data_IF_409344048321
#
_entry.id   IF_409344048321
#
_cell.length_a   1.000
_cell.length_b   1.000
_cell.length_c   1.000
_cell.angle_alpha   90.00
_cell.angle_beta   90.00
_cell.angle_gamma   90.00
#
_symmetry.space_group_name_H-M   'P 1'
#
loop_
_entity.id
_entity.type
_entity.pdbx_description
1 polymer ?
#
# COMPACT_ATOMS: atom_id res chain seq x y z
N UNK A 1 38.72 1.32 -12.85
CA UNK A 1 37.42 0.48 -12.48
C UNK A 1 36.50 0.02 -13.18
N UNK A 2 36.51 -1.26 -13.53
CA UNK A 2 34.67 -1.83 -14.31
C UNK A 2 33.86 -1.08 -13.38
N UNK A 3 32.67 -0.05 -13.87
CA UNK A 3 31.47 -0.11 -13.07
C UNK A 3 30.56 -1.35 -13.13
N UNK A 4 29.73 -0.56 -11.65
CA UNK A 4 28.55 -1.29 -12.14
C UNK A 4 27.73 -1.44 -12.71
N UNK A 5 27.46 -3.21 -13.32
CA UNK A 5 26.36 -3.49 -14.25
C UNK A 5 24.73 -2.73 -13.81
N UNK A 6 24.55 -1.88 -15.02
CA UNK A 6 22.88 -1.49 -14.98
C UNK A 6 21.96 -2.65 -14.13
N UNK A 7 21.93 -3.94 -15.04
CA UNK A 7 21.12 -5.14 -14.83
C UNK A 7 20.99 -5.48 -13.09
N UNK A 8 22.72 -5.17 -12.29
CA UNK A 8 22.23 -5.44 -11.09
C UNK A 8 22.10 -4.65 -9.99
N UNK A 9 22.01 -3.09 -10.52
CA UNK A 9 20.97 -2.18 -9.97
C UNK A 9 19.79 -1.90 -9.79
N UNK A 10 19.24 -2.66 -11.08
CA UNK A 10 17.73 -2.82 -11.72
C UNK A 10 17.63 -4.09 -10.68
N UNK A 11 18.37 -5.35 -10.42
CA UNK A 11 17.75 -5.86 -9.48
C UNK A 11 17.65 -5.39 -8.44
N UNK A 12 18.49 -4.73 -7.75
CA UNK A 12 18.22 -4.29 -6.11
C UNK A 12 17.35 -3.13 -6.21
N UNK A 13 17.06 -2.41 -7.15
CA UNK A 13 15.66 -1.79 -6.33
C UNK A 13 14.67 -2.69 -6.84
N UNK A 14 14.29 -3.67 -7.79
CA UNK A 14 13.74 -4.80 -7.67
C UNK A 14 12.90 -5.37 -5.75
N UNK A 15 14.38 -6.01 -5.31
CA UNK A 15 14.67 -6.10 -3.62
C UNK A 15 13.57 -5.20 -3.22
N UNK A 16 14.61 -3.80 -3.47
CA UNK A 16 13.77 -2.45 -2.44
C UNK A 16 12.12 -2.43 -2.70
N UNK A 17 11.82 -2.51 -3.57
CA UNK A 17 10.14 -1.67 -3.87
C UNK A 17 9.28 -3.36 -3.89
N UNK A 18 10.07 -4.71 -3.27
CA UNK A 18 9.36 -5.54 -2.84
C UNK A 18 9.27 -5.99 -1.17
N UNK A 19 10.35 -4.79 -0.70
CA UNK A 19 10.50 -4.66 1.01
C UNK A 19 9.44 -3.53 0.84
N UNK A 20 9.06 -2.74 0.00
CA UNK A 20 8.25 -1.17 0.52
C UNK A 20 6.69 -1.83 0.59
N UNK A 21 6.59 -3.18 -0.62
CA UNK A 21 5.38 -3.46 -0.56
C UNK A 21 4.70 -4.50 0.35
N UNK A 22 6.11 -4.98 1.38
CA UNK A 22 5.67 -5.91 2.49
C UNK A 22 5.52 -4.77 3.63
N UNK A 23 5.76 -3.78 3.82
CA UNK A 23 5.72 -2.72 4.63
C UNK A 23 7.04 -3.04 5.61
N UNK A 24 7.90 -3.99 4.86
CA UNK A 24 9.15 -4.21 6.14
C UNK A 24 9.86 -2.91 5.55
N UNK A 25 9.96 -2.01 7.05
CA UNK A 25 10.42 -0.73 7.24
C UNK A 25 11.67 -0.26 6.86
N UNK A 26 12.23 -1.22 7.90
CA UNK A 26 13.77 -1.53 7.99
C UNK A 26 14.51 -1.90 6.86
N UNK A 27 14.01 -2.94 6.45
CA UNK A 27 14.64 -3.37 4.86
C UNK A 27 14.28 -2.13 3.83
N UNK A 28 13.40 -1.54 3.80
CA UNK A 28 13.59 -0.70 2.49
C UNK A 28 14.09 0.33 2.44
N UNK A 29 14.58 0.79 4.18
CA UNK A 29 15.46 2.06 4.15
C UNK A 29 17.11 1.54 4.02
N UNK A 30 17.16 0.30 4.46
CA UNK A 30 18.75 -0.32 3.48
C UNK A 30 18.91 -0.79 2.91
N UNK A 31 17.45 -1.75 1.89
CA UNK A 31 17.93 -1.66 0.54
C UNK A 31 17.81 -0.06 -0.25
N UNK A 32 17.25 1.24 -0.13
CA UNK A 32 17.34 2.25 -0.77
C UNK A 32 18.84 2.92 -0.51
N UNK A 33 19.45 2.90 0.10
CA UNK A 33 20.39 2.98 0.81
C UNK A 33 21.80 2.26 -0.27
N UNK A 34 21.37 1.21 -0.38
CA UNK A 34 22.58 0.34 -1.33
C UNK A 34 22.04 0.78 -2.64
N UNK A 35 21.27 0.76 -3.02
CA UNK A 35 20.60 1.05 -4.60
C UNK A 35 21.49 2.65 -4.68
N UNK A 36 21.43 3.76 -3.77
CA UNK A 36 21.76 5.22 -4.02
C UNK A 36 22.92 4.86 -3.96
N UNK A 37 24.11 4.13 -3.13
CA UNK A 37 25.56 3.60 -3.38
C UNK A 37 25.45 2.94 -4.51
N UNK A 38 24.97 2.18 -5.37
CA UNK A 38 25.36 1.28 -6.46
C UNK A 38 24.83 2.46 -7.66
N UNK A 39 24.26 3.14 -7.40
CA UNK A 39 24.23 4.00 -8.67
C UNK A 39 24.86 5.22 -8.91
N UNK A 40 25.77 5.31 -8.12
CA UNK A 40 27.38 6.56 -8.03
C UNK A 40 28.25 5.50 -8.96
N UNK A 41 28.32 4.33 -8.59
CA UNK A 41 28.99 3.41 -9.42
C UNK A 41 28.88 2.74 -11.11
N UNK A 42 27.77 3.27 -11.01
CA UNK A 42 26.66 2.84 -11.90
C UNK A 42 27.60 3.48 -13.75
N UNK A 43 27.80 2.44 -14.09
CA UNK A 43 27.35 2.98 -15.97
C UNK A 43 26.10 3.40 -16.13
N UNK A 44 26.34 4.98 -17.06
CA UNK A 44 25.40 5.61 -17.02
C UNK A 44 23.80 4.81 -17.80
N UNK A 45 22.65 4.39 -16.95
CA UNK A 45 21.96 3.82 -18.11
C UNK A 45 20.30 4.69 -17.92
N UNK A 46 20.05 5.48 -18.33
CA UNK A 46 18.72 6.61 -18.12
C UNK A 46 17.27 5.63 -17.86
N UNK A 47 17.56 4.29 -18.16
CA UNK A 47 16.02 3.02 -17.87
C UNK A 47 16.23 2.90 -16.44
N UNK A 48 17.26 2.41 -16.30
CA UNK A 48 17.36 2.48 -14.33
C UNK A 48 17.39 4.00 -13.64
N UNK A 49 18.05 5.09 -14.35
CA UNK A 49 17.58 5.93 -13.53
C UNK A 49 15.97 6.34 -13.49
N UNK A 50 15.35 6.06 -14.53
CA UNK A 50 13.93 6.31 -14.43
C UNK A 50 13.64 5.42 -13.44
N UNK A 51 13.83 4.10 -13.40
CA UNK A 51 13.35 3.19 -12.58
C UNK A 51 13.45 3.43 -10.95
N UNK A 52 14.62 3.80 -10.66
CA UNK A 52 14.90 4.25 -9.45
C UNK A 52 14.37 5.10 -8.85
N UNK A 53 13.73 6.17 -9.98
CA UNK A 53 13.07 8.01 -9.71
C UNK A 53 11.51 7.26 -9.53
N UNK A 54 10.63 6.26 -9.98
CA UNK A 54 9.72 5.80 -9.74
C UNK A 54 9.39 5.06 -8.05
N UNK A 55 10.54 4.03 -7.75
CA UNK A 55 10.91 3.53 -6.57
C UNK A 55 10.89 4.04 -5.80
N UNK A 56 11.75 5.70 -5.74
CA UNK A 56 12.07 6.43 -4.82
C UNK A 56 10.57 7.08 -4.32
N UNK A 57 9.61 7.70 -5.30
CA UNK A 57 8.48 8.08 -5.18
C UNK A 57 7.22 7.30 -4.33
N UNK A 58 7.56 6.00 -5.12
CA UNK A 58 6.56 5.14 -4.38
C UNK A 58 7.16 4.75 -3.12
N UNK A 59 8.10 4.58 -2.87
CA UNK A 59 8.76 4.65 -1.21
C UNK A 59 8.37 5.41 0.02
N UNK A 60 8.70 6.83 -0.86
CA UNK A 60 8.30 8.26 -0.24
C UNK A 60 6.84 7.93 0.20
N UNK A 61 5.86 7.93 -0.68
CA UNK A 61 4.73 7.94 -0.62
C UNK A 61 4.29 7.02 0.60
N UNK A 62 4.81 5.90 0.66
CA UNK A 62 4.94 4.64 1.59
C UNK A 62 5.01 5.16 2.92
N UNK A 63 6.09 5.72 3.31
CA UNK A 63 6.76 6.51 4.67
C UNK A 63 5.89 7.51 5.22
N UNK A 64 5.38 8.45 4.11
CA UNK A 64 4.08 9.22 4.39
C UNK A 64 3.02 8.73 5.12
N UNK A 65 2.08 7.64 4.39
CA UNK A 65 1.38 6.69 4.72
C UNK A 65 1.36 6.49 6.37
N UNK A 66 2.97 5.91 6.62
CA UNK A 66 2.89 5.05 7.83
C UNK A 66 3.26 6.27 8.75
N UNK A 67 4.14 7.34 8.52
CA UNK A 67 4.82 7.97 9.44
C UNK A 67 4.26 9.76 9.22
N UNK A 68 2.90 10.25 9.44
CA UNK A 68 2.30 11.05 8.51
C UNK A 68 3.18 12.47 9.14
N UNK A 69 3.59 12.28 10.58
CA UNK A 69 4.77 13.22 11.37
C UNK A 69 5.49 13.39 10.76
N UNK A 70 6.16 12.93 10.37
CA UNK A 70 7.64 13.10 9.95
C UNK A 70 7.49 13.57 8.22
N UNK A 71 6.24 13.43 8.06
CA UNK A 71 5.58 14.26 6.22
C UNK A 71 6.41 15.33 5.93
N UNK A 72 7.48 15.64 5.92
CA UNK A 72 8.41 17.03 5.98
C UNK A 72 8.41 17.75 4.83
N UNK A 73 8.08 17.24 4.15
CA UNK A 73 7.83 17.58 2.31
C UNK A 73 7.31 17.26 1.59
N UNK A 74 6.80 18.11 0.95
CA UNK A 74 5.66 17.92 -0.48
C UNK A 74 6.41 16.38 -1.44
N UNK A 75 5.41 15.70 -1.57
CA UNK A 75 6.23 14.89 -2.74
C UNK A 75 6.53 15.24 -3.99
N UNK A 76 7.90 15.95 -4.03
CA UNK A 76 8.70 15.88 -5.69
C UNK A 76 8.11 15.42 -6.87
N UNK A 77 7.15 16.02 -7.24
CA UNK A 77 6.26 16.21 -8.50
C UNK A 77 6.84 15.66 -9.68
N UNK A 78 7.14 14.77 -10.28
CA UNK A 78 7.42 13.86 -11.60
C UNK A 78 7.91 14.91 -12.65
N UNK A 79 8.10 15.83 -12.07
CA UNK A 79 8.88 16.95 -13.67
C UNK A 79 10.17 16.30 -14.23
N UNK A 80 10.68 15.11 -13.32
CA UNK A 80 11.74 14.21 -14.69
C UNK A 80 11.10 13.55 -15.85
N UNK A 81 9.83 12.80 -15.23
CA UNK A 81 9.37 12.18 -16.17
C UNK A 81 8.88 13.41 -17.75
N UNK A 82 8.12 14.12 -17.03
CA UNK A 82 7.56 15.32 -18.24
C UNK A 82 9.01 15.87 -18.90
N UNK A 83 9.81 16.05 -18.46
CA UNK A 83 11.31 16.71 -18.83
C UNK A 83 11.53 15.29 -19.74
N UNK A 84 11.75 14.25 -19.59
CA UNK A 84 11.99 12.66 -20.26
C UNK A 84 11.33 12.65 -21.71
N UNK A 85 9.71 12.85 -21.11
CA UNK A 85 9.19 13.15 -22.69
C UNK A 85 9.35 13.80 -23.27
N UNK A 86 9.93 15.23 -23.25
CA UNK A 86 10.05 16.49 -24.21
C UNK A 86 11.71 16.11 -24.61
N UNK A 87 12.31 15.38 -24.66
CA UNK A 87 13.47 14.58 -25.25
C UNK A 87 13.73 13.90 -25.96
N UNK A 88 12.33 13.13 -26.30
CA UNK A 88 12.29 12.29 -27.24
C UNK A 88 12.17 10.48 -26.75
N UNK A 89 12.67 10.57 -25.41
CA UNK A 89 12.84 9.10 -24.58
C UNK A 89 11.27 8.36 -24.52
N UNK A 90 11.26 7.35 -25.31
CA UNK A 90 10.16 6.63 -25.19
C UNK A 90 10.24 5.63 -23.72
N UNK A 91 9.82 5.83 -22.66
CA UNK A 91 9.75 4.77 -21.46
C UNK A 91 9.09 3.47 -21.70
N UNK A 92 9.97 2.42 -21.01
CA UNK A 92 9.38 0.93 -21.23
C UNK A 92 7.79 0.96 -21.08
N UNK A 93 7.02 0.15 -21.78
CA UNK A 93 5.73 -0.01 -21.36
C UNK A 93 5.32 -0.37 -19.49
N UNK A 94 6.27 -1.09 -19.09
CA UNK A 94 6.13 -1.42 -18.01
C UNK A 94 7.07 0.42 -16.60
N UNK A 95 7.32 1.03 -16.95
CA UNK A 95 8.00 2.23 -16.50
C UNK A 95 6.58 2.86 -16.92
N UNK A 96 5.43 3.02 -17.89
CA UNK A 96 4.40 3.80 -18.33
C UNK A 96 3.25 3.18 -17.57
N UNK A 97 3.28 1.82 -17.10
CA UNK A 97 2.68 1.56 -15.75
C UNK A 97 2.39 2.09 -14.69
N UNK A 98 4.00 2.02 -14.30
CA UNK A 98 4.69 2.27 -12.58
C UNK A 98 3.93 3.83 -12.77
N UNK A 99 4.47 4.62 -14.01
CA UNK A 99 4.47 6.20 -13.72
C UNK A 99 2.90 6.44 -13.56
N UNK A 100 2.02 6.16 -14.53
CA UNK A 100 0.81 6.29 -14.07
C UNK A 100 0.22 5.40 -12.96
N UNK A 101 0.38 4.17 -12.48
CA UNK A 101 -0.28 3.75 -11.08
C UNK A 101 0.05 4.29 -9.78
N UNK A 102 1.56 4.99 -9.80
CA UNK A 102 2.20 5.77 -9.01
C UNK A 102 1.61 7.85 -8.74
N UNK A 103 1.18 7.95 -10.18
CA UNK A 103 0.28 9.20 -10.03
C UNK A 103 -0.83 9.36 -9.54
N UNK A 104 -1.55 7.86 -10.04
CA UNK A 104 -2.80 7.61 -9.56
C UNK A 104 -2.85 7.53 -7.81
N UNK A 105 -1.77 7.12 -6.95
CA UNK A 105 -1.39 6.66 -5.91
C UNK A 105 -1.34 8.41 -5.15
N UNK A 106 -0.67 9.22 -5.66
CA UNK A 106 -0.22 10.50 -5.33
C UNK A 106 -1.49 11.10 -5.25
N UNK A 107 -2.34 10.87 -5.97
CA UNK A 107 -3.65 11.94 -6.39
C UNK A 107 -4.71 11.47 -4.72
N UNK A 108 -4.54 10.04 -5.06
CA UNK A 108 -5.57 9.50 -3.79
C UNK A 108 -4.88 9.87 -2.56
N UNK A 109 -3.95 10.06 -2.81
CA UNK A 109 -3.11 10.55 -1.06
C UNK A 109 -3.40 12.04 -1.18
N UNK A 110 -3.87 12.95 -1.64
CA UNK A 110 -4.75 14.18 -1.75
C UNK A 110 -5.88 14.52 -1.92
N UNK A 111 -6.19 13.37 -2.21
CA UNK A 111 -8.49 13.40 -1.81
C UNK A 111 -8.31 13.66 -3.50
N UNK A 112 -7.76 13.68 -4.08
CA UNK A 112 -8.02 13.71 -5.74
C UNK A 112 -8.64 12.62 -6.20
N UNK A 113 -10.02 12.12 -5.84
CA UNK A 113 -10.12 10.48 -6.63
C UNK A 113 -10.56 10.37 -8.23
N UNK A 114 -10.85 11.56 -8.39
CA UNK A 114 -11.17 11.63 -9.64
C UNK A 114 -9.96 11.54 -10.90
N UNK A 115 -8.75 12.60 -10.66
CA UNK A 115 -7.74 12.14 -11.06
C UNK A 115 -7.01 10.93 -10.88
N UNK A 116 -6.93 10.18 -9.21
CA UNK A 116 -6.49 9.03 -9.37
C UNK A 116 -7.33 7.89 -10.06
N UNK A 117 -8.13 7.65 -10.17
CA UNK A 117 -9.01 7.15 -11.08
C UNK A 117 -8.53 7.04 -12.23
N UNK A 118 -8.50 8.22 -12.99
CA UNK A 118 -8.08 8.47 -14.18
C UNK A 118 -6.31 7.97 -14.57
N UNK A 119 -5.47 8.31 -13.31
CA UNK A 119 -4.83 7.51 -13.79
C UNK A 119 -3.91 6.39 -13.26
N UNK A 120 -5.00 5.53 -12.72
CA UNK A 120 -5.32 4.09 -12.62
C UNK A 120 -5.44 3.52 -13.84
N UNK A 121 -6.63 4.39 -14.39
CA UNK A 121 -7.10 3.60 -15.91
C UNK A 121 -5.91 3.73 -17.04
N UNK A 122 -5.19 4.58 -16.90
CA UNK A 122 -4.05 4.65 -18.09
C UNK A 122 -2.97 3.32 -17.69
N UNK A 123 -2.63 3.38 -15.89
CA UNK A 123 -2.41 1.99 -15.72
C UNK A 123 -2.76 0.65 -16.04
N UNK A 124 -4.15 0.20 -15.91
CA UNK A 124 -4.93 -0.74 -16.12
C UNK A 124 -5.05 -0.87 -17.37
N UNK A 125 -4.81 -0.38 -18.47
CA UNK A 125 -4.58 -0.22 -19.95
C UNK A 125 -3.32 -1.25 -20.01
N UNK A 126 -2.52 -1.17 -19.14
CA UNK A 126 -0.59 -1.96 -19.35
C UNK A 126 -0.74 -3.20 -18.39
N UNK A 127 -1.93 -3.19 -17.74
CA UNK A 127 -1.73 -4.21 -16.67
C UNK A 127 -1.52 -5.55 -17.14
N UNK A 128 -2.01 -5.68 -18.38
CA UNK A 128 -2.11 -7.23 -18.87
C UNK A 128 -0.64 -7.62 -19.72
N UNK A 129 0.56 -6.39 -19.07
CA UNK A 129 2.10 -7.10 -19.23
C UNK A 129 2.49 -6.92 -18.00
N UNK A 130 2.14 -6.91 -16.68
CA UNK A 130 2.38 -7.02 -15.41
C UNK A 130 2.15 -8.56 -15.11
N UNK A 131 3.22 -9.16 -15.25
CA UNK A 131 3.35 -11.07 -15.06
C UNK A 131 3.27 -10.99 -13.32
N UNK A 132 3.86 -10.14 -13.03
CA UNK A 132 3.82 -10.61 -11.23
C UNK A 132 2.06 -10.22 -10.42
N UNK A 133 1.94 -11.50 -9.99
CA UNK A 133 0.70 -11.31 -9.19
C UNK A 133 0.39 -10.55 -8.42
N UNK A 134 1.19 -10.15 -7.27
CA UNK A 134 2.00 -9.12 -6.40
C UNK A 134 1.11 -8.27 -6.71
N UNK A 135 1.82 -7.74 -7.89
CA UNK A 135 1.75 -6.06 -8.34
C UNK A 135 0.21 -5.96 -9.00
N UNK A 136 -0.02 -6.91 -9.89
CA UNK A 136 -1.82 -7.44 -10.16
C UNK A 136 -2.32 -6.95 -8.69
N UNK A 137 -2.36 -7.61 -7.56
CA UNK A 137 -2.88 -7.67 -6.54
C UNK A 137 -3.02 -6.05 -5.77
N UNK A 138 -1.95 -5.53 -5.60
CA UNK A 138 -1.79 -4.02 -5.68
C UNK A 138 -2.12 -2.88 -6.02
N UNK A 139 -2.44 -3.03 -7.54
CA UNK A 139 -3.14 -2.37 -8.64
C UNK A 139 -4.45 -2.55 -8.24
N UNK A 140 -4.86 -3.86 -8.02
CA UNK A 140 -6.58 -4.14 -7.86
C UNK A 140 -7.02 -3.58 -6.35
N UNK A 141 -6.27 -3.36 -5.17
CA UNK A 141 -6.12 -2.87 -4.00
C UNK A 141 -6.46 -1.16 -4.07
N UNK A 142 -5.32 -0.76 -4.78
CA UNK A 142 -5.43 0.82 -4.82
C UNK A 142 -6.84 1.01 -6.14
N UNK A 143 -7.27 0.36 -6.62
CA UNK A 143 -8.48 0.32 -7.08
C UNK A 143 -9.88 0.01 -6.33
N UNK A 144 -9.55 -0.62 -5.37
CA UNK A 144 -10.23 -1.39 -4.52
C UNK A 144 -10.61 0.75 -2.85
N UNK A 145 -9.59 0.58 -3.05
CA UNK A 145 -9.49 2.13 -1.79
C UNK A 145 -10.19 3.35 -2.39
N UNK A 146 -9.93 3.33 -3.90
CA UNK A 146 -10.34 4.95 -4.40
C UNK A 146 -12.18 5.02 -4.66
N UNK A 147 -12.73 3.34 -4.98
CA UNK A 147 -13.73 3.23 -4.76
C UNK A 147 -14.43 3.43 -3.97
N UNK A 148 -13.89 2.85 -3.35
CA UNK A 148 -14.16 2.66 -1.22
C UNK A 148 -14.51 3.92 -0.84
N UNK A 149 -13.54 4.52 -1.11
CA UNK A 149 -13.53 6.46 -0.89
C UNK A 149 -14.68 7.42 -1.62
N UNK A 150 -15.26 6.81 -2.81
CA UNK A 150 -16.38 7.61 -3.44
C UNK A 150 -17.70 6.45 -3.48
N UNK A 151 -17.77 6.23 -2.26
CA UNK A 151 -19.05 5.24 -2.02
C UNK A 151 -19.62 4.43 -3.20
N UNK A 152 -18.52 3.64 -4.06
CA UNK A 152 -18.66 3.09 -5.19
C UNK A 152 -18.67 1.75 -4.86
N UNK A 153 -19.56 1.05 -3.94
CA UNK A 153 -19.23 0.04 -2.74
C UNK A 153 -19.32 -1.43 -3.94
N UNK A 154 -19.96 -1.03 -5.09
CA UNK A 154 -20.26 -2.42 -5.84
C UNK A 154 -18.84 -2.69 -6.43
N UNK A 155 -17.95 -1.46 -6.73
CA UNK A 155 -16.97 -1.65 -7.39
C UNK A 155 -15.82 -1.66 -6.86
N UNK A 156 -15.77 -1.14 -5.71
CA UNK A 156 -14.83 -1.50 -4.52
C UNK A 156 -14.88 -3.02 -4.31
N UNK A 157 -15.77 -3.48 -4.21
CA UNK A 157 -16.06 -5.15 -3.72
C UNK A 157 -15.48 -6.45 -4.43
N UNK A 158 -15.69 -5.40 -6.04
CA UNK A 158 -14.90 -6.65 -6.99
C UNK A 158 -13.79 -6.64 -6.97
N UNK A 159 -12.78 -5.06 -7.21
CA UNK A 159 -11.49 -5.20 -7.18
C UNK A 159 -10.77 -5.66 -5.29
N UNK A 160 -11.36 -5.58 -4.98
CA UNK A 160 -10.66 -5.84 -3.20
C UNK A 160 -10.61 -7.49 -3.25
N UNK A 161 -11.91 -8.06 -3.92
CA UNK A 161 -12.13 -9.61 -3.88
C UNK A 161 -10.74 -10.34 -4.80
N UNK A 162 -10.69 -9.97 -5.95
CA UNK A 162 -9.18 -9.90 -6.89
C UNK A 162 -7.88 -9.82 -6.05
N UNK A 163 -8.26 -8.61 -5.12
CA UNK A 163 -6.49 -8.22 -4.50
C UNK A 163 -6.88 -9.70 -3.60
N UNK A 164 -7.29 -9.93 -2.60
CA UNK A 164 -7.91 -10.74 -1.41
C UNK A 164 -7.38 -12.04 -2.09
N UNK A 165 -7.77 -12.28 -2.96
CA UNK A 165 -7.66 -13.66 -3.36
C UNK A 165 -5.94 -13.97 -4.24
N UNK A 166 -5.56 -13.02 -4.59
CA UNK A 166 -4.11 -13.19 -4.47
C UNK A 166 -2.89 -13.45 -3.18
N UNK A 167 -3.21 -11.93 -2.32
CA UNK A 167 -2.86 -12.14 -1.17
C UNK A 167 -2.64 -13.01 -0.12
N UNK A 168 -4.55 -13.57 0.25
CA UNK A 168 -4.24 -14.58 0.81
C UNK A 168 -3.61 -16.27 0.23
N UNK A 169 -3.09 -16.21 -0.51
CA UNK A 169 -2.12 -17.01 -1.05
C UNK A 169 -0.44 -17.14 -0.65
N UNK A 170 0.07 -16.07 0.30
CA UNK A 170 1.22 -15.52 0.32
C UNK A 170 1.24 -14.99 1.74
N UNK A 171 1.69 -15.89 2.74
CA UNK A 171 1.76 -15.26 4.18
C UNK A 171 2.76 -13.93 4.18
N UNK A 172 3.69 -13.69 3.64
CA UNK A 172 4.43 -12.65 3.25
C UNK A 172 4.14 -11.36 2.94
N UNK A 173 2.64 -11.55 2.68
CA UNK A 173 1.68 -9.82 2.36
C UNK A 173 0.80 -10.31 3.45
N UNK A 174 0.74 -10.74 4.84
CA UNK A 174 -0.25 -10.82 5.71
C UNK A 174 -1.10 -9.48 5.91
N UNK A 175 -0.06 -8.25 6.58
CA UNK A 175 -0.63 -6.87 6.23
C UNK A 175 -1.33 -6.60 5.04
N UNK A 176 -1.48 -6.78 3.53
CA UNK A 176 -2.11 -6.31 2.51
C UNK A 176 -3.34 -7.19 2.56
N UNK A 177 -3.47 -8.39 3.24
CA UNK A 177 -4.50 -9.29 3.27
C UNK A 177 -5.56 -8.67 4.37
N UNK A 178 -4.84 -8.34 5.34
CA UNK A 178 -5.73 -7.89 6.61
C UNK A 178 -6.54 -6.13 5.85
N UNK A 179 -5.78 -5.74 5.36
CA UNK A 179 -6.05 -4.17 4.90
C UNK A 179 -7.60 -4.55 4.03
N UNK A 180 -7.11 -5.50 2.95
CA UNK A 180 -8.60 -6.05 1.68
C UNK A 180 -9.51 -6.14 2.94
N UNK A 181 -9.55 -7.34 3.63
CA UNK A 181 -10.77 -7.69 4.65
C UNK A 181 -10.88 -6.59 5.36
N UNK A 182 -10.35 -5.47 5.44
CA UNK A 182 -11.04 -4.37 5.98
C UNK A 182 -11.85 -3.56 5.47
N UNK A 183 -11.08 -3.40 4.20
CA UNK A 183 -12.40 -3.06 2.88
C UNK A 183 -13.41 -3.55 2.58
N UNK A 184 -13.28 -4.83 2.47
CA UNK A 184 -14.65 -5.50 2.18
C UNK A 184 -15.69 -5.74 3.42
N UNK A 185 -15.08 -5.11 4.46
CA UNK A 185 -15.92 -4.54 5.97
C UNK A 185 -16.69 -4.06 5.52
N UNK A 186 -16.02 -2.71 5.44
CA UNK A 186 -16.19 -1.39 5.19
C UNK A 186 -17.00 -1.01 4.30
N UNK A 187 -16.95 -1.84 3.06
CA UNK A 187 -18.14 -1.76 2.25
C UNK A 187 -19.25 -2.46 2.40
N UNK A 188 -19.42 -3.56 3.29
CA UNK A 188 -20.81 -4.11 4.42
C UNK A 188 -21.17 -3.39 5.06
N UNK A 189 -20.76 -2.54 5.65
CA UNK A 189 -21.11 -1.35 6.88
C UNK A 189 -21.58 -0.58 6.10
N UNK A 190 -20.66 0.26 5.04
CA UNK A 190 -21.43 1.62 4.85
C UNK A 190 -22.79 0.93 3.76
N UNK A 191 -22.96 -0.54 3.69
CA UNK A 191 -24.76 -1.01 3.19
C UNK A 191 -25.63 -1.61 4.09
N UNK A 192 -25.22 -1.43 5.81
CA UNK A 192 -25.82 -1.18 6.62
C UNK A 192 -25.87 -2.92 6.85
N UNK A 193 -24.61 -3.99 6.60
CA UNK A 193 -25.02 -4.93 6.38
C UNK A 193 -23.95 -5.41 7.21
N UNK A 194 -24.26 -5.58 8.36
CA UNK A 194 -23.30 -5.53 9.85
C UNK A 194 -22.95 -7.37 9.82
N UNK A 195 -24.02 -7.74 10.02
CA UNK A 195 -23.59 -9.49 10.04
C UNK A 195 -22.64 -10.11 8.77
N UNK A 196 -22.76 -9.07 7.33
CA UNK A 196 -22.07 -9.55 6.50
C UNK A 196 -20.53 -8.99 6.92
N UNK A 197 -20.48 -7.58 7.41
CA UNK A 197 -19.40 -7.32 7.62
C UNK A 197 -18.39 -7.77 8.46
N UNK A 198 -18.84 -8.66 9.87
CA UNK A 198 -18.74 -8.80 10.97
C UNK A 198 -17.29 -10.18 10.96
N UNK A 199 -17.58 -11.51 9.88
CA UNK A 199 -16.74 -12.48 9.71
C UNK A 199 -15.58 -11.65 8.97
N UNK A 200 -15.33 -10.81 8.15
CA UNK A 200 -14.32 -10.16 7.83
C UNK A 200 -13.30 -9.22 8.60
N UNK A 201 -14.28 -9.04 9.47
CA UNK A 201 -13.43 -7.77 10.44
C UNK A 201 -12.96 -9.17 11.48
N UNK A 202 -13.58 -9.76 11.90
CA UNK A 202 -13.07 -10.88 13.01
C UNK A 202 -11.79 -11.96 12.35
N UNK A 203 -11.43 -12.32 11.09
CA UNK A 203 -10.95 -12.70 10.60
C UNK A 203 -9.64 -11.26 10.16
N UNK A 204 -9.80 -10.32 9.29
CA UNK A 204 -8.72 -9.31 10.05
C UNK A 204 -7.87 -9.14 11.20
N UNK A 205 -8.78 -9.33 12.17
CA UNK A 205 -7.94 -9.18 13.06
C UNK A 205 -7.29 -10.67 13.96
N UNK A 206 -8.15 -11.80 13.83
CA UNK A 206 -7.11 -12.81 13.98
C UNK A 206 -5.49 -12.83 13.21
N UNK A 207 -5.61 -12.57 11.84
CA UNK A 207 -4.41 -12.36 11.30
C UNK A 207 -3.70 -11.34 11.82
N UNK A 208 -4.29 -10.23 11.89
CA UNK A 208 -3.32 -9.29 13.03
C UNK A 208 -2.69 -9.67 14.21
N UNK A 209 -3.63 -10.77 15.19
CA UNK A 209 -3.00 -11.33 16.06
C UNK A 209 -2.10 -12.37 16.16
N UNK A 210 -2.19 -13.33 14.92
CA UNK A 210 -1.45 -14.34 14.41
C UNK A 210 0.01 -13.20 14.37
N UNK A 211 0.01 -12.12 13.39
CA UNK A 211 1.32 -11.28 12.80
C UNK A 211 1.52 -10.57 14.45
N UNK A 212 1.02 -10.67 15.38
CA UNK A 212 1.75 -10.16 16.48
C UNK A 212 2.07 -8.34 16.43
N UNK A 213 0.85 -7.39 15.69
CA UNK A 213 1.44 -6.49 15.69
C UNK A 213 0.46 -5.80 16.25
N UNK A 214 0.96 -4.84 17.39
CA UNK A 214 -0.32 -4.53 18.41
C UNK A 214 -1.34 -3.58 17.68
N UNK A 215 -0.78 -2.16 16.77
CA UNK A 215 -1.48 -1.33 16.20
C UNK A 215 -2.64 -1.38 15.72
N UNK A 216 -2.24 -2.79 14.73
CA UNK A 216 -3.27 -3.67 13.67
C UNK A 216 -4.50 -4.32 14.08
N UNK A 217 -3.66 -4.97 15.67
CA UNK A 217 -4.91 -5.59 16.31
C UNK A 217 -5.52 -4.43 17.38
N UNK A 218 -5.28 -3.55 17.71
CA UNK A 218 -5.80 -2.71 18.11
C UNK A 218 -7.43 -1.93 17.33
N UNK A 219 -6.41 -1.90 16.27
CA UNK A 219 -7.16 -1.34 15.15
C UNK A 219 -8.63 -2.43 14.36
N UNK A 220 -8.18 -3.43 14.81
CA UNK A 220 -9.30 -4.65 14.34
C UNK A 220 -9.95 -4.73 15.82
N UNK A 221 -9.98 -4.60 17.01
CA UNK A 221 -10.36 -4.89 18.00
C UNK A 221 -11.44 -3.10 18.11
N UNK A 222 -11.50 -2.42 17.67
CA UNK A 222 -11.88 -1.29 17.51
C UNK A 222 -12.62 -1.19 16.52
N UNK A 223 -12.74 -2.40 15.10
CA UNK A 223 -13.61 -1.90 14.12
C UNK A 223 -14.46 -3.11 14.07
N UNK A 224 -14.07 -4.45 14.65
CA UNK A 224 -15.12 -5.44 15.42
C UNK A 224 -16.17 -4.27 16.55
N UNK A 225 -15.42 -3.84 17.87
CA UNK A 225 -16.75 -3.13 18.52
C UNK A 225 -17.55 -2.67 18.04
N UNK A 226 -16.67 -1.40 16.99
CA UNK A 226 -17.71 -0.66 16.43
C UNK A 226 -18.84 -1.29 15.19
N UNK A 227 -18.79 -2.14 15.05
CA UNK A 227 -19.81 -3.04 14.54
C UNK A 227 -20.91 -3.92 14.84
N UNK A 228 -20.09 -4.28 16.49
CA UNK A 228 -21.23 -4.89 17.74
C UNK A 228 -21.87 -3.19 18.04
N UNK A 229 -21.33 -2.28 18.43
CA UNK A 229 -22.32 -1.49 18.91
C UNK A 229 -23.61 -0.96 17.78
N UNK A 230 -23.41 -0.73 16.17
CA UNK A 230 -23.98 -0.63 15.13
C UNK A 230 -25.10 -1.86 14.82
N UNK A 231 -24.70 -3.08 15.75
CA UNK A 231 -25.78 -4.28 15.81
C UNK A 231 -26.54 -3.87 17.24
N UNK A 232 -26.15 -2.87 17.87
CA UNK A 232 -26.70 -2.73 18.93
C UNK A 232 -26.38 -3.77 20.08
N UNK A 233 -25.32 -4.51 20.23
CA UNK A 233 -25.15 -5.61 20.81
C UNK A 233 -24.03 -4.60 21.97
N UNK A 234 -23.90 -3.62 22.60
CA UNK A 234 -23.08 -3.27 23.91
C UNK A 234 -22.74 -3.98 24.37
N UNK A 235 -23.10 -4.61 25.04
CA UNK A 235 -22.36 -5.52 25.94
C UNK A 235 -20.96 -6.27 25.71
N UNK A 236 -21.17 -6.54 24.15
CA UNK A 236 -20.19 -7.42 23.51
C UNK A 236 -19.17 -6.29 22.94
N UNK A 237 -19.99 -5.29 22.60
CA UNK A 237 -18.79 -4.17 22.05
C UNK A 237 -17.78 -3.33 22.84
N UNK A 238 -18.94 -3.46 24.15
CA UNK A 238 -17.77 -2.86 25.06
C UNK A 238 -16.53 -3.91 25.50
N UNK A 239 -16.43 -5.40 25.63
CA UNK A 239 -15.62 -6.23 25.52
C UNK A 239 -14.16 -5.82 24.74
N UNK A 240 -14.65 -5.59 23.75
CA UNK A 240 -13.63 -5.17 22.43
C UNK A 240 -12.95 -4.16 22.65
N UNK A 241 -13.66 -3.02 23.07
CA UNK A 241 -13.10 -1.73 23.32
C UNK A 241 -12.18 -1.72 24.19
N UNK A 242 -12.47 -2.41 25.51
CA UNK A 242 -11.73 -2.37 26.78
C UNK A 242 -10.55 -3.55 26.45
N UNK A 243 -10.38 -4.59 25.43
CA UNK A 243 -9.29 -5.01 24.64
C UNK A 243 -8.06 -4.12 23.73
N UNK A 244 -8.78 -3.26 23.40
CA UNK A 244 -8.35 -2.03 22.52
C UNK A 244 -7.64 -1.26 23.34
N UNK A 245 -8.17 -0.95 24.15
CA UNK A 245 -7.81 0.34 25.05
C UNK A 245 -6.28 -0.32 25.81
N UNK A 246 -6.36 -1.85 26.25
CA UNK A 246 -5.52 -2.34 27.18
C UNK A 246 -4.38 -2.26 26.22
N UNK A 247 -4.52 -3.03 25.04
CA UNK A 247 -3.09 -3.03 23.92
C UNK A 247 -2.26 -1.80 23.77
N UNK A 248 -3.56 -1.03 23.16
CA UNK A 248 -2.84 0.80 22.82
C UNK A 248 -2.06 1.10 24.39
N UNK A 249 -2.33 1.43 25.47
CA UNK A 249 -1.82 1.79 26.77
C UNK A 249 -0.16 0.89 26.80
N UNK A 250 -0.21 -0.66 26.27
CA UNK A 250 0.88 -1.08 26.43
C UNK A 250 1.70 -1.02 24.97
N UNK A 251 1.11 -0.22 24.40
CA UNK A 251 1.90 0.12 23.09
C UNK A 251 2.66 1.49 23.45
N UNK A 252 2.04 2.50 24.00
CA UNK A 252 2.12 3.81 24.52
C UNK A 252 3.47 3.94 25.44
N UNK A 253 3.35 3.32 25.99
CA UNK A 253 4.10 3.16 27.53
C UNK A 253 5.56 2.38 26.93
N UNK A 254 5.82 1.58 25.60
CA UNK A 254 6.57 1.16 24.96
C UNK A 254 7.58 1.74 24.43
N UNK A 255 7.17 2.62 23.56
CA UNK A 255 7.57 4.13 22.57
C UNK A 255 7.99 4.75 23.89
N UNK A 256 7.59 5.43 24.99
CA UNK A 256 7.96 5.98 26.04
C UNK A 256 9.65 5.45 26.66
N UNK A 257 9.74 4.43 26.50
CA UNK A 257 10.85 4.28 27.23
C UNK A 257 12.17 3.35 26.43
N UNK A 258 11.87 4.07 24.94
CA UNK A 258 12.99 3.47 24.02
C UNK A 258 13.61 5.18 23.83
#
# INVERSE_FOLDING_TARGET
MKGVPSANVGVKISEWYDAVNKFDVKMAIKLKRQVEELLEQMEEDQNVLIYYQLMKFRHDLTMNYLFPSEASKPLEKWEYLKKSEGKGQKLTRLMEYYANFFDGMHHFAEGDYINAIKSYRQAEKKLNRVVDKIEQAEFFYKMAEVYYHMKQTQVSLYYVNLAYDIYKKHDTYIVRSIQCLTVIAGNYIDLLAYEKALPYLKKALLNAEEFNNKPMITKGLLNVGCCYNAMDEKTVAIAYFRRAIKIGKETDAKELTQ
#
